data_IF_454490330498
#
_entry.id   IF_454490330498
#
_cell.length_a   1.000
_cell.length_b   1.000
_cell.length_c   1.000
_cell.angle_alpha   90.00
_cell.angle_beta   90.00
_cell.angle_gamma   90.00
#
_symmetry.space_group_name_H-M   'P 1'
#
loop_
_entity.id
_entity.type
_entity.pdbx_description
1 polymer ?
#
# COMPACT_ATOMS: atom_id res chain seq x y z
N UNK A 1 17.33 -27.27 7.72
CA UNK A 1 16.81 -25.59 7.94
C UNK A 1 15.95 -24.50 8.08
N UNK A 2 15.69 -23.62 9.08
CA UNK A 2 14.53 -22.82 8.60
C UNK A 2 14.81 -22.10 7.90
N UNK A 3 13.65 -21.57 6.63
CA UNK A 3 13.58 -20.72 5.92
C UNK A 3 13.49 -19.32 6.75
N UNK A 4 14.28 -18.25 6.05
CA UNK A 4 14.53 -17.12 6.91
C UNK A 4 12.89 -16.05 6.07
N UNK A 5 11.95 -15.70 7.24
CA UNK A 5 10.80 -14.95 6.76
C UNK A 5 11.34 -13.19 6.32
N UNK A 6 10.81 -13.49 4.79
CA UNK A 6 11.18 -12.10 4.14
C UNK A 6 10.62 -10.81 4.96
N UNK A 7 9.09 -10.70 5.54
CA UNK A 7 8.96 -9.59 6.16
C UNK A 7 9.12 -9.37 7.42
N UNK A 8 9.72 -10.05 8.46
CA UNK A 8 10.22 -9.62 9.62
C UNK A 8 11.58 -9.92 9.48
N UNK A 9 12.02 -10.63 9.38
CA UNK A 9 14.12 -10.52 8.95
C UNK A 9 14.72 -9.00 8.98
N UNK A 10 15.61 -8.98 9.86
CA UNK A 10 16.77 -8.10 10.14
C UNK A 10 17.37 -7.63 9.29
N UNK A 11 18.42 -6.63 9.30
CA UNK A 11 19.55 -6.50 8.20
C UNK A 11 20.25 -7.98 8.15
N UNK A 12 20.49 -8.01 9.25
CA UNK A 12 21.59 -9.54 9.86
C UNK A 12 21.37 -10.49 9.00
N UNK A 13 19.93 -11.26 9.80
CA UNK A 13 19.30 -12.12 8.96
C UNK A 13 19.28 -12.09 7.60
N UNK A 14 19.08 -11.16 7.03
CA UNK A 14 18.81 -10.99 5.81
C UNK A 14 20.36 -11.16 4.80
N UNK A 15 21.24 -10.68 5.32
CA UNK A 15 22.35 -10.96 5.25
C UNK A 15 22.97 -12.61 4.95
N UNK A 16 22.44 -13.22 6.32
CA UNK A 16 22.61 -14.86 5.97
C UNK A 16 22.27 -15.60 5.12
N UNK A 17 21.68 -14.85 4.23
CA UNK A 17 21.54 -15.94 3.31
C UNK A 17 22.40 -15.65 1.81
N UNK A 18 22.47 -16.63 1.35
CA UNK A 18 23.29 -16.85 0.39
C UNK A 18 23.21 -16.01 -0.70
N UNK A 19 23.55 -15.47 -1.35
CA UNK A 19 23.13 -14.36 -2.23
C UNK A 19 23.03 -13.20 -2.41
N UNK A 20 22.82 -13.05 -0.40
CA UNK A 20 22.51 -11.47 -0.42
C UNK A 20 23.57 -10.92 0.22
N UNK A 21 23.63 -9.63 -0.64
CA UNK A 21 25.20 -8.97 -0.16
C UNK A 21 24.62 -8.04 0.74
N UNK A 22 26.19 -6.80 0.62
CA UNK A 22 25.72 -5.83 1.36
C UNK A 22 24.93 -4.59 1.27
N UNK A 23 24.66 -4.34 0.04
CA UNK A 23 23.88 -3.62 -1.07
C UNK A 23 22.44 -4.27 -1.47
N UNK A 24 22.87 -5.51 -1.17
CA UNK A 24 21.25 -6.08 -1.88
C UNK A 24 20.47 -6.04 -1.06
N UNK A 25 20.94 -6.22 0.39
CA UNK A 25 19.99 -6.29 1.52
C UNK A 25 19.33 -4.84 2.04
N UNK A 26 20.45 -3.63 1.83
CA UNK A 26 19.45 -2.53 2.40
C UNK A 26 18.01 -2.42 0.86
N UNK A 27 18.44 -2.94 -0.11
CA UNK A 27 18.07 -2.50 -1.33
C UNK A 27 16.77 -3.17 -0.64
N UNK A 28 16.84 -4.53 -0.59
CA UNK A 28 15.77 -5.04 -0.15
C UNK A 28 14.99 -4.69 1.06
N UNK A 29 15.39 -4.03 2.21
CA UNK A 29 14.91 -3.99 3.25
C UNK A 29 14.19 -2.17 2.72
N UNK A 30 14.71 -1.24 1.83
CA UNK A 30 14.00 -0.29 1.21
C UNK A 30 13.25 -0.60 0.16
N UNK A 31 12.96 -1.51 -0.43
CA UNK A 31 11.71 -1.81 -1.14
C UNK A 31 10.64 -2.48 0.00
N UNK A 32 10.69 -3.21 0.45
CA UNK A 32 9.93 -3.54 1.66
C UNK A 32 8.94 -2.63 2.16
N UNK A 33 10.15 -1.48 2.46
CA UNK A 33 9.29 -0.38 3.42
C UNK A 33 8.75 0.48 2.02
N UNK A 34 8.94 0.25 1.14
CA UNK A 34 7.91 1.18 0.15
C UNK A 34 6.83 -0.02 -0.21
N UNK A 35 7.10 -1.03 -0.27
CA UNK A 35 5.73 -1.88 -0.69
C UNK A 35 4.63 -2.12 0.70
N UNK A 36 5.32 -1.87 1.91
CA UNK A 36 4.56 -2.63 2.79
C UNK A 36 4.55 -3.12 3.76
N UNK A 37 5.48 -4.14 2.69
CA UNK A 37 5.82 -5.55 2.96
C UNK A 37 5.37 -6.21 1.85
N UNK A 38 6.06 -7.44 1.34
CA UNK A 38 5.69 -8.47 0.36
C UNK A 38 4.65 -9.83 0.69
N UNK A 39 4.38 -9.97 -0.39
CA UNK A 39 3.22 -10.94 -0.32
C UNK A 39 3.30 -12.03 -0.70
N UNK A 40 4.33 -12.16 -1.35
CA UNK A 40 5.07 -13.15 -1.99
C UNK A 40 6.38 -13.05 -2.60
N UNK A 41 7.69 -14.19 -1.76
CA UNK A 41 8.61 -14.09 -2.75
C UNK A 41 8.82 -13.87 -3.46
N UNK A 42 8.38 -13.96 -4.81
CA UNK A 42 8.46 -13.98 -5.98
C UNK A 42 9.05 -12.53 -6.36
N UNK A 43 8.68 -11.54 -5.55
CA UNK A 43 8.55 -10.11 -5.75
C UNK A 43 9.53 -9.68 -5.37
N UNK A 44 11.00 -10.24 -5.01
CA UNK A 44 12.02 -10.31 -4.69
C UNK A 44 12.93 -9.98 -5.73
N UNK A 45 12.42 -10.36 -7.02
CA UNK A 45 12.91 -10.11 -8.59
C UNK A 45 12.77 -8.86 -8.85
N UNK A 46 12.01 -8.05 -8.09
CA UNK A 46 11.69 -6.75 -8.48
C UNK A 46 12.86 -5.66 -7.60
N UNK A 47 13.28 -6.16 -6.90
CA UNK A 47 14.59 -5.19 -5.74
C UNK A 47 15.46 -5.26 -6.50
N UNK A 48 16.05 -4.00 -6.47
CA UNK A 48 17.54 -4.07 -7.42
C UNK A 48 18.28 -4.26 -6.88
N UNK A 49 19.67 -4.86 -7.94
CA UNK A 49 20.87 -5.97 -7.27
C UNK A 49 20.36 -7.21 -7.01
N UNK A 50 18.98 -7.98 -6.98
CA UNK A 50 18.30 -9.47 -7.45
C UNK A 50 18.61 -9.96 -8.47
N UNK A 51 19.84 -10.36 -9.24
CA UNK A 51 19.97 -10.44 -10.32
C UNK A 51 18.93 -11.97 -10.39
N UNK A 52 18.77 -12.78 -11.52
CA UNK A 52 18.58 -13.78 -12.14
C UNK A 52 18.89 -14.83 -11.66
N UNK A 53 20.45 -14.44 -11.55
CA UNK A 53 21.37 -15.83 -10.66
C UNK A 53 20.80 -15.46 -9.26
N UNK A 54 21.27 -14.93 -9.07
CA UNK A 54 20.78 -14.86 -7.35
C UNK A 54 19.46 -15.05 -6.86
N UNK A 55 18.31 -15.01 -7.73
CA UNK A 55 17.07 -15.00 -7.25
C UNK A 55 16.66 -15.88 -6.91
N UNK A 56 17.42 -17.01 -7.90
CA UNK A 56 16.75 -18.25 -7.51
C UNK A 56 17.42 -19.14 -6.19
N UNK A 57 18.72 -18.40 -6.19
CA UNK A 57 19.34 -19.05 -5.13
C UNK A 57 18.72 -18.52 -3.73
N UNK A 58 18.18 -17.62 -3.53
CA UNK A 58 17.74 -16.76 -2.57
C UNK A 58 16.32 -17.13 -2.50
N UNK A 59 15.81 -17.99 -3.09
CA UNK A 59 14.20 -18.06 -3.23
C UNK A 59 13.95 -18.85 -2.14
N UNK A 60 15.22 -20.41 -2.42
CA UNK A 60 15.41 -21.43 -1.68
C UNK A 60 15.23 -21.34 -0.29
N UNK A 61 15.69 -19.99 0.26
CA UNK A 61 16.30 -19.60 1.37
C UNK A 61 15.23 -19.20 2.25
N UNK A 62 14.20 -18.89 1.36
CA UNK A 62 13.22 -17.37 2.16
C UNK A 62 11.70 -18.46 2.09
N UNK A 63 11.19 -17.72 3.17
CA UNK A 63 9.78 -17.78 3.20
C UNK A 63 8.80 -16.46 3.11
N UNK A 64 7.43 -16.15 2.76
CA UNK A 64 6.88 -14.51 2.99
C UNK A 64 5.59 -15.32 3.49
N UNK A 65 5.57 -14.61 5.01
CA UNK A 65 4.28 -14.50 5.74
C UNK A 65 3.57 -12.89 5.27
N UNK A 66 2.53 -13.11 4.45
CA UNK A 66 1.95 -11.99 4.32
C UNK A 66 0.94 -11.15 4.86
N UNK A 67 0.82 -12.02 6.06
CA UNK A 67 -0.09 -11.54 7.22
C UNK A 67 -0.45 -10.38 7.09
N UNK A 68 0.73 -9.49 7.66
CA UNK A 68 1.50 -8.14 8.14
C UNK A 68 1.48 -7.37 7.20
N UNK A 69 0.82 -7.15 5.61
CA UNK A 69 1.13 -6.33 5.02
C UNK A 69 0.65 -5.10 5.33
N UNK A 70 0.98 -3.48 5.55
CA UNK A 70 0.83 -2.36 6.12
C UNK A 70 -0.10 -1.98 4.26
N UNK A 71 -1.36 -1.41 4.50
CA UNK A 71 -2.13 -1.42 3.35
C UNK A 71 -2.36 0.00 3.41
N UNK A 72 -2.61 0.70 2.28
CA UNK A 72 -2.87 1.91 2.36
C UNK A 72 -4.44 2.12 1.89
N UNK A 73 -4.85 2.99 2.75
CA UNK A 73 -6.02 3.52 2.24
C UNK A 73 -6.18 4.80 1.75
N UNK A 74 -6.72 4.05 -0.33
CA UNK A 74 -6.51 4.67 -1.37
C UNK A 74 -7.02 5.92 -1.19
N UNK A 75 -8.66 6.04 -0.26
CA UNK A 75 -9.05 7.06 -0.42
C UNK A 75 -9.05 8.55 0.86
N UNK A 76 -7.93 7.85 1.10
CA UNK A 76 -7.23 9.29 2.21
C UNK A 76 -5.56 9.49 2.38
N UNK A 77 -5.06 8.44 1.60
CA UNK A 77 -3.69 8.61 1.70
C UNK A 77 -3.08 9.84 1.07
N UNK A 78 -2.33 10.78 1.33
CA UNK A 78 -1.97 11.75 0.81
C UNK A 78 -0.84 11.34 -0.34
N UNK A 79 -0.79 12.85 -1.07
CA UNK A 79 -0.17 12.28 -2.50
C UNK A 79 1.48 12.03 -2.03
N UNK A 80 1.60 12.12 -1.08
CA UNK A 80 3.50 11.79 -1.22
C UNK A 80 3.14 10.37 -0.43
N UNK A 81 2.47 9.58 0.57
CA UNK A 81 2.30 8.20 0.63
C UNK A 81 2.01 7.61 -0.82
N UNK A 82 0.78 7.97 -1.79
CA UNK A 82 0.63 6.81 -2.43
C UNK A 82 2.18 7.11 -3.58
N UNK A 83 2.95 8.22 -4.03
CA UNK A 83 4.14 8.87 -4.55
C UNK A 83 4.96 7.44 -4.59
N UNK A 84 5.22 6.82 -2.96
CA UNK A 84 6.36 5.95 -2.47
C UNK A 84 5.96 4.89 -2.65
N UNK A 85 4.83 4.59 -3.23
CA UNK A 85 4.72 2.55 -3.22
C UNK A 85 4.83 2.73 -4.92
N UNK A 86 5.88 1.45 -4.90
CA UNK A 86 6.38 0.95 -6.36
C UNK A 86 5.35 0.83 -7.43
N UNK A 87 4.23 0.17 -6.84
CA UNK A 87 3.00 -0.08 -7.88
C UNK A 87 2.28 0.64 -8.13
N UNK A 88 2.15 2.08 -7.55
CA UNK A 88 1.59 3.14 -8.59
C UNK A 88 2.25 3.96 -9.50
N UNK A 89 1.89 3.47 -10.93
CA UNK A 89 2.52 4.71 -11.67
C UNK A 89 2.08 5.74 -11.12
N UNK A 90 3.51 6.81 -11.22
CA UNK A 90 3.65 7.48 -10.86
C UNK A 90 3.22 8.84 -11.97
N UNK A 91 3.08 8.45 -13.21
CA UNK A 91 1.91 9.28 -14.17
C UNK A 91 0.86 9.21 -14.37
N UNK A 92 -0.17 8.19 -13.91
CA UNK A 92 -1.21 8.08 -13.22
C UNK A 92 -1.71 8.69 -11.56
N UNK A 93 -0.60 9.37 -10.98
CA UNK A 93 -1.04 9.68 -9.72
C UNK A 93 -1.67 10.72 -9.70
N UNK A 94 -1.87 12.01 -10.93
CA UNK A 94 -2.51 12.64 -10.90
C UNK A 94 -3.78 12.99 -11.21
N UNK A 95 -4.40 11.92 -11.91
CA UNK A 95 -5.61 11.60 -12.45
C UNK A 95 -6.33 11.08 -11.22
N UNK A 96 -5.58 9.89 -10.79
CA UNK A 96 -6.00 9.32 -9.38
C UNK A 96 -6.32 10.38 -7.99
N UNK A 97 -5.94 11.26 -7.81
CA UNK A 97 -6.29 13.00 -7.36
C UNK A 97 -7.23 13.44 -7.26
N UNK A 98 -7.10 14.00 -8.79
CA UNK A 98 -8.33 14.58 -9.32
C UNK A 98 -9.75 13.46 -9.37
N UNK A 99 -9.74 12.62 -9.55
CA UNK A 99 -10.47 11.65 -9.54
C UNK A 99 -11.53 11.24 -8.45
N UNK A 100 -10.34 11.35 -7.06
CA UNK A 100 -10.45 10.80 -5.95
C UNK A 100 -11.41 12.58 -5.65
N UNK A 101 -10.76 13.64 -5.69
CA UNK A 101 -11.29 14.44 -5.25
C UNK A 101 -12.84 14.81 -6.06
N UNK A 102 -12.82 15.04 -6.91
CA UNK A 102 -14.19 15.00 -7.39
C UNK A 102 -15.50 13.92 -7.28
N UNK A 103 -14.62 12.59 -7.29
CA UNK A 103 -15.85 11.29 -6.56
C UNK A 103 -15.67 11.17 -5.75
N UNK A 104 -15.25 11.64 -4.52
CA UNK A 104 -15.35 11.43 -3.54
C UNK A 104 -14.64 9.98 -2.80
N UNK A 105 -14.08 8.72 -3.64
CA UNK A 105 -13.06 7.84 -3.40
C UNK A 105 -13.90 6.55 -4.19
N UNK A 106 -13.34 5.76 -3.81
CA UNK A 106 -13.93 4.26 -4.04
C UNK A 106 -13.88 3.12 -3.21
N UNK A 107 -14.72 2.35 -3.41
CA UNK A 107 -15.10 1.18 -2.81
C UNK A 107 -14.37 -0.09 -3.04
N UNK A 108 -14.18 -0.42 -4.38
CA UNK A 108 -12.71 -1.21 -4.68
C UNK A 108 -11.97 -1.08 -5.39
N UNK A 109 -11.14 -1.90 -6.16
CA UNK A 109 -9.90 -1.73 -7.01
C UNK A 109 -10.80 -1.72 -8.54
N UNK A 110 -11.66 -2.46 -8.72
CA UNK A 110 -12.18 -2.44 -9.88
C UNK A 110 -12.29 -1.58 -10.41
N UNK A 111 -13.00 -0.73 -9.47
CA UNK A 111 -13.39 1.10 -10.01
C UNK A 111 -12.66 1.97 -10.55
N UNK A 112 -10.93 1.58 -9.71
CA UNK A 112 -9.71 1.93 -10.57
C UNK A 112 -9.51 1.84 -11.67
N UNK A 113 -9.94 0.85 -12.31
CA UNK A 113 -10.06 0.12 -13.71
C UNK A 113 -10.87 0.63 -15.18
N UNK A 114 -12.33 0.43 -14.20
CA UNK A 114 -13.63 1.04 -14.51
C UNK A 114 -13.32 2.13 -15.07
N UNK A 115 -12.52 3.58 -14.19
CA UNK A 115 -12.41 4.64 -14.52
C UNK A 115 -11.15 4.79 -15.81
N UNK A 116 -10.58 3.73 -16.04
CA UNK A 116 -9.44 4.25 -16.59
C UNK A 116 -7.67 4.88 -15.85
N UNK A 117 -8.36 4.68 -14.44
CA UNK A 117 -6.71 5.35 -13.92
C UNK A 117 -5.73 4.16 -13.89
N UNK A 118 -6.19 2.95 -13.76
CA UNK A 118 -5.42 1.64 -13.87
C UNK A 118 -5.62 0.53 -14.69
N UNK A 119 -4.66 0.16 -15.19
CA UNK A 119 -5.14 -1.42 -15.83
C UNK A 119 -5.19 -2.46 -15.59
N UNK A 120 -6.38 -3.24 -15.84
CA UNK A 120 -6.15 -4.59 -15.15
C UNK A 120 -5.33 -4.78 -14.37
N UNK A 121 -3.93 -5.27 -14.67
CA UNK A 121 -2.82 -5.87 -14.70
C UNK A 121 -2.56 -5.15 -13.62
N UNK A 122 -2.36 -3.41 -13.27
CA UNK A 122 -1.69 -2.42 -12.38
C UNK A 122 -3.23 -2.86 -11.01
N UNK A 123 -3.93 -2.61 -11.45
CA UNK A 123 -4.93 -3.28 -10.14
C UNK A 123 -4.62 -4.53 -9.98
N UNK A 124 -4.38 -5.60 -10.39
CA UNK A 124 -4.19 -6.64 -9.41
C UNK A 124 -3.09 -6.56 -8.71
N UNK A 125 -1.64 -6.11 -9.23
CA UNK A 125 -0.53 -6.17 -8.47
C UNK A 125 -1.34 -5.13 -6.85
N UNK A 126 -1.70 -4.01 -7.42
CA UNK A 126 -2.00 -3.54 -5.96
C UNK A 126 -3.01 -3.88 -5.50
N UNK A 127 -3.69 -4.82 -5.36
CA UNK A 127 -5.16 -4.60 -5.19
C UNK A 127 -4.02 -5.02 -3.42
N UNK A 128 -3.54 -6.29 -3.59
CA UNK A 128 -2.89 -6.40 -1.80
C UNK A 128 -2.91 -5.44 -1.04
N UNK A 129 -2.30 -4.63 -1.69
CA UNK A 129 -1.68 -3.52 -0.87
C UNK A 129 -3.04 -2.21 -0.55
N UNK A 130 -4.03 -2.45 -1.33
CA UNK A 130 -5.26 -1.47 -1.29
C UNK A 130 -6.06 -1.58 0.35
N UNK A 131 -6.69 -0.41 1.12
CA UNK A 131 -7.83 -0.48 1.74
C UNK A 131 -8.82 0.62 1.52
N UNK A 132 -10.23 -0.04 1.69
CA UNK A 132 -11.01 0.97 0.60
C UNK A 132 -12.21 1.55 1.89
N UNK A 133 -11.75 2.79 2.54
CA UNK A 133 -12.11 3.13 4.05
C UNK A 133 -13.18 4.31 3.55
N UNK A 134 -14.89 3.36 3.48
CA UNK A 134 -15.67 4.91 3.11
C UNK A 134 -15.85 5.93 3.92
N UNK A 135 -16.41 7.00 3.63
CA UNK A 135 -16.56 8.20 4.48
C UNK A 135 -18.08 7.89 5.15
N UNK A 136 -18.09 7.72 6.61
CA UNK A 136 -19.21 7.25 7.18
C UNK A 136 -20.08 8.60 7.24
N UNK A 137 -19.06 9.78 7.57
CA UNK A 137 -19.88 10.99 7.54
C UNK A 137 -21.11 11.35 6.66
N UNK A 138 -20.34 11.07 5.05
CA UNK A 138 -21.64 11.27 4.33
C UNK A 138 -22.90 10.66 4.55
N UNK A 139 -22.45 9.13 4.95
CA UNK A 139 -23.93 8.01 4.35
C UNK A 139 -24.75 9.12 6.46
N UNK A 140 -24.52 9.36 7.22
CA UNK A 140 -24.96 9.35 7.85
C UNK A 140 -25.78 10.59 8.69
N UNK A 141 -25.60 11.78 8.01
CA UNK A 141 -25.76 12.92 8.03
C UNK A 141 -26.72 12.77 6.96
N UNK A 142 -27.85 12.75 7.88
CA UNK A 142 -28.92 12.48 7.17
C UNK A 142 -30.65 13.20 7.41
N UNK A 143 -29.09 12.69 8.12
CA UNK A 143 -29.39 13.81 8.32
C UNK A 143 -29.92 14.52 8.90
N UNK A 144 -30.24 14.57 8.90
CA UNK A 144 -30.52 15.07 8.82
C UNK A 144 -30.56 15.32 10.26
N UNK A 145 -30.41 15.54 10.68
CA UNK A 145 -30.54 14.81 11.08
C UNK A 145 -29.76 15.49 11.93
N UNK A 146 -29.74 15.42 12.54
CA UNK A 146 -29.43 16.06 12.48
C UNK A 146 -28.97 15.69 13.05
N UNK A 147 -28.26 16.44 13.44
CA UNK A 147 -28.05 16.60 13.56
C UNK A 147 -28.00 17.20 14.32
N UNK A 148 -27.60 16.94 14.80
CA UNK A 148 -27.39 17.53 15.14
C UNK A 148 -26.54 17.44 15.79
N UNK A 149 -26.64 17.37 16.27
CA UNK A 149 -26.70 17.70 16.66
C UNK A 149 -25.61 17.60 17.07
N UNK A 150 -25.45 17.82 17.69
CA UNK A 150 -24.99 18.11 17.18
C UNK A 150 -24.31 18.26 17.79
N UNK A 151 -24.46 19.06 18.38
CA UNK A 151 -23.73 19.51 18.26
C UNK A 151 -22.90 20.19 18.82
N UNK A 152 -23.05 19.85 18.81
CA UNK A 152 -23.28 19.93 18.41
C UNK A 152 -21.94 20.40 18.67
N UNK A 153 -22.33 21.09 19.31
CA UNK A 153 -21.80 21.69 18.78
C UNK A 153 -21.01 21.94 19.34
N UNK A 154 -20.64 22.17 19.98
CA UNK A 154 -20.30 22.70 19.32
C UNK A 154 -19.90 22.92 19.69
N UNK A 155 -19.48 23.42 20.22
CA UNK A 155 -19.71 23.74 19.93
C UNK A 155 -19.38 24.19 19.79
N UNK A 156 -19.10 24.66 20.38
CA UNK A 156 -19.20 25.18 19.60
C UNK A 156 -18.57 25.22 19.64
N UNK A 157 -18.48 25.31 20.13
CA UNK A 157 -19.02 26.14 19.65
C UNK A 157 -17.90 25.54 18.85
N UNK A 158 -18.27 26.21 19.98
CA UNK A 158 -18.25 26.47 19.05
C UNK A 158 -17.79 26.51 18.33
N UNK A 159 -17.34 26.79 19.08
CA UNK A 159 -17.51 26.95 18.31
C UNK A 159 -17.04 26.73 17.39
N UNK A 160 -17.07 27.25 18.20
CA UNK A 160 -17.41 27.14 16.68
C UNK A 160 -16.56 27.13 16.82
N UNK A 161 -17.45 27.86 17.41
CA UNK A 161 -17.34 27.78 16.36
C UNK A 161 -17.16 27.72 15.73
#
# INVERSE_FOLDING_TARGET
EQPVELNTADSATLRSVVGIGPRTVVAIMHYRERLGGFVRAEQLAEVPGVTERNYEKILKQICCDSCEIRKIDINFATPKVLRRHPYIPPQKLRKLLKTRQLKGGWSTVEELVEEHILTPREAERLAPYLRFTVREASKDIPNGESASSGWSPAPIQDTIH
#
